data_IF_867383340113
#
_entry.id   IF_867383340113
#
_cell.length_a   1.000
_cell.length_b   1.000
_cell.length_c   1.000
_cell.angle_alpha   90.00
_cell.angle_beta   90.00
_cell.angle_gamma   90.00
#
_symmetry.space_group_name_H-M   'P 1'
#
loop_
_entity.id
_entity.type
_entity.pdbx_description
1 polymer ?
#
# COMPACT_ATOMS: atom_id res chain seq x y z
N UNK A 1 19.91 45.90 -55.78
CA UNK A 1 19.04 45.70 -57.04
C UNK A 1 19.15 44.33 -57.09
N UNK A 2 17.23 43.96 -57.36
CA UNK A 2 16.74 43.43 -58.26
C UNK A 2 15.51 42.84 -58.08
N UNK A 3 14.52 43.87 -58.63
CA UNK A 3 12.85 43.72 -58.49
C UNK A 3 12.89 41.92 -59.30
N UNK A 4 11.26 41.40 -58.79
CA UNK A 4 10.38 40.78 -59.33
C UNK A 4 9.00 41.00 -58.65
N UNK A 5 8.11 42.18 -58.82
CA UNK A 5 6.57 42.10 -58.60
C UNK A 5 5.99 40.21 -59.23
N UNK A 6 5.31 39.56 -58.38
CA UNK A 6 4.24 38.94 -59.48
C UNK A 6 2.80 39.50 -58.62
N UNK A 7 2.15 40.53 -59.01
CA UNK A 7 0.87 39.96 -58.60
C UNK A 7 0.18 39.12 -59.31
N UNK A 8 -1.00 38.50 -58.45
CA UNK A 8 -1.85 37.19 -58.92
C UNK A 8 -2.44 36.71 -58.54
N UNK A 9 -3.96 38.00 -58.94
CA UNK A 9 -5.01 38.32 -58.50
C UNK A 9 -6.12 36.82 -59.43
N UNK A 10 -6.70 36.30 -58.81
CA UNK A 10 -7.54 35.26 -58.83
C UNK A 10 -8.47 35.43 -58.30
N UNK A 11 -10.05 35.84 -58.05
CA UNK A 11 -11.27 35.77 -57.81
C UNK A 11 -11.78 34.47 -58.30
N UNK A 12 -12.34 33.50 -56.87
CA UNK A 12 -12.75 32.17 -57.26
C UNK A 12 -13.61 32.36 -56.89
N UNK A 13 -15.40 31.61 -57.25
CA UNK A 13 -16.44 31.82 -56.91
C UNK A 13 -17.06 31.01 -55.46
N UNK A 14 -17.29 31.83 -54.83
CA UNK A 14 -18.71 30.95 -54.27
C UNK A 14 -19.53 29.49 -54.64
N UNK A 15 -19.04 28.51 -53.79
CA UNK A 15 -20.08 27.43 -53.90
C UNK A 15 -20.47 26.85 -52.32
N UNK A 16 -21.13 27.90 -51.39
CA UNK A 16 -21.68 26.87 -50.58
C UNK A 16 -22.14 25.26 -50.75
N UNK A 17 -22.00 24.21 -50.67
CA UNK A 17 -22.65 23.02 -50.60
C UNK A 17 -22.88 22.62 -49.04
N UNK A 18 -24.08 22.69 -47.90
CA UNK A 18 -24.09 22.70 -47.12
C UNK A 18 -24.90 21.20 -46.95
N UNK A 19 -24.10 20.33 -47.09
CA UNK A 19 -24.70 18.74 -46.77
C UNK A 19 -24.50 19.12 -45.47
N UNK A 20 -25.50 18.68 -44.84
CA UNK A 20 -26.20 18.45 -43.30
C UNK A 20 -25.83 17.17 -43.42
N UNK A 21 -24.73 16.46 -42.87
CA UNK A 21 -24.71 15.58 -41.79
C UNK A 21 -25.54 15.21 -40.82
N UNK A 22 -26.58 15.18 -40.30
CA UNK A 22 -26.84 14.82 -38.55
C UNK A 22 -26.53 13.91 -38.08
N UNK A 23 -25.38 14.33 -37.24
CA UNK A 23 -24.76 13.69 -36.32
C UNK A 23 -25.82 13.34 -35.79
N UNK A 24 -26.58 12.06 -35.67
CA UNK A 24 -27.12 11.83 -34.31
C UNK A 24 -25.58 11.68 -33.17
N UNK A 25 -26.12 12.92 -32.12
CA UNK A 25 -25.40 12.66 -31.18
C UNK A 25 -26.02 11.69 -29.90
N UNK A 26 -25.38 10.24 -30.18
CA UNK A 26 -25.65 9.55 -29.41
C UNK A 26 -25.34 9.89 -28.19
N UNK A 27 -26.43 10.46 -27.29
CA UNK A 27 -26.27 11.22 -25.93
C UNK A 27 -25.92 9.81 -25.04
N UNK A 28 -24.36 9.65 -24.72
CA UNK A 28 -24.02 8.82 -23.93
C UNK A 28 -24.75 9.46 -22.50
N UNK A 29 -25.30 8.55 -22.44
CA UNK A 29 -26.19 8.78 -20.90
C UNK A 29 -25.06 8.61 -20.16
N UNK A 30 -24.97 9.06 -19.26
CA UNK A 30 -23.87 9.17 -17.97
C UNK A 30 -23.45 8.41 -17.32
N UNK A 31 -22.89 7.20 -17.29
CA UNK A 31 -22.81 6.37 -16.66
C UNK A 31 -22.55 6.76 -15.05
N UNK A 32 -23.33 6.27 -14.41
CA UNK A 32 -23.52 6.95 -13.30
C UNK A 32 -21.77 6.30 -12.74
N UNK A 33 -21.24 7.59 -12.33
CA UNK A 33 -19.83 7.13 -11.84
C UNK A 33 -20.15 5.30 -10.36
N UNK A 34 -19.73 4.82 -11.29
CA UNK A 34 -19.34 3.16 -10.07
C UNK A 34 -18.69 3.66 -9.33
N UNK A 35 -19.80 3.76 -8.27
CA UNK A 35 -19.62 3.86 -6.33
C UNK A 35 -18.24 2.57 -6.74
N UNK A 36 -17.20 3.31 -6.62
CA UNK A 36 -15.82 2.76 -6.61
C UNK A 36 -15.70 1.70 -5.87
N UNK A 37 -15.80 0.47 -5.80
CA UNK A 37 -15.61 -0.57 -5.05
C UNK A 37 -14.42 -0.88 -4.11
N UNK A 38 -15.21 -0.84 -3.08
CA UNK A 38 -13.98 -0.49 -1.73
C UNK A 38 -13.05 -1.83 -1.96
N UNK A 39 -11.51 -1.05 -1.83
CA UNK A 39 -10.85 -2.26 -2.11
C UNK A 39 -10.72 -3.37 -1.31
N UNK A 40 -10.42 -4.11 -1.82
CA UNK A 40 -10.48 -5.73 -1.06
C UNK A 40 -9.72 -5.53 0.35
N UNK A 41 -9.56 -5.68 1.16
CA UNK A 41 -9.36 -6.19 2.61
C UNK A 41 -7.86 -7.03 2.21
N UNK A 42 -6.62 -6.95 2.35
CA UNK A 42 -5.44 -7.28 2.06
C UNK A 42 -5.56 -9.27 3.12
N UNK A 43 -5.49 -10.10 2.31
CA UNK A 43 -5.90 -11.75 3.27
C UNK A 43 -4.39 -11.76 4.05
N UNK A 44 -4.64 -12.46 4.64
CA UNK A 44 -3.56 -12.88 5.75
C UNK A 44 -2.34 -13.43 5.35
N UNK A 45 -2.13 -14.05 4.10
CA UNK A 45 -0.89 -14.15 3.41
C UNK A 45 -0.69 -13.03 2.23
N UNK A 46 -0.85 -12.24 2.17
CA UNK A 46 -0.39 -11.07 1.36
C UNK A 46 0.30 -10.36 2.60
N UNK A 47 -0.06 -10.34 3.73
CA UNK A 47 -0.27 -9.04 4.42
C UNK A 47 1.59 -9.81 5.28
N UNK A 48 1.55 -11.47 5.67
CA UNK A 48 2.54 -12.42 5.63
C UNK A 48 3.74 -11.85 4.87
N UNK A 49 3.62 -12.08 3.50
CA UNK A 49 4.31 -12.11 2.54
C UNK A 49 4.98 -10.27 2.72
N UNK A 50 3.98 -9.43 2.86
CA UNK A 50 4.54 -7.81 2.92
C UNK A 50 5.71 -7.77 4.56
N UNK A 51 5.37 -8.79 4.96
CA UNK A 51 5.92 -8.42 6.41
C UNK A 51 7.39 -9.33 6.20
N UNK A 52 7.63 -10.68 5.40
CA UNK A 52 9.10 -10.98 4.99
C UNK A 52 9.71 -10.36 3.53
N UNK A 53 8.80 -9.27 2.72
CA UNK A 53 9.72 -8.27 2.07
C UNK A 53 9.88 -6.97 3.17
N UNK A 54 9.66 -6.80 4.27
CA UNK A 54 9.75 -5.39 5.11
C UNK A 54 11.33 -6.45 6.39
N UNK A 55 11.77 -7.69 6.45
CA UNK A 55 12.91 -8.36 7.39
C UNK A 55 13.95 -7.45 7.22
N UNK A 56 14.36 -6.77 6.46
CA UNK A 56 15.75 -5.97 6.46
C UNK A 56 15.45 -4.68 6.83
N UNK A 57 14.48 -4.30 7.26
CA UNK A 57 13.40 -2.74 7.58
C UNK A 57 14.65 -2.87 8.84
N UNK A 58 15.51 -1.35 8.91
CA UNK A 58 16.27 -1.30 10.04
C UNK A 58 15.41 -1.21 11.51
N UNK A 59 15.83 -1.55 12.64
CA UNK A 59 14.72 -1.21 13.61
C UNK A 59 14.63 0.22 14.33
N UNK A 60 15.74 1.25 13.87
CA UNK A 60 15.88 2.51 14.13
C UNK A 60 14.99 3.32 13.18
N UNK A 61 13.90 2.53 12.57
CA UNK A 61 13.07 3.42 11.54
C UNK A 61 11.95 3.46 12.54
N UNK A 62 11.77 3.24 13.31
CA UNK A 62 10.78 3.73 14.37
C UNK A 62 10.90 3.66 16.08
N UNK A 63 10.82 4.53 16.63
CA UNK A 63 11.48 5.03 18.30
C UNK A 63 10.12 3.49 19.12
N UNK A 64 9.12 2.87 18.41
CA UNK A 64 8.62 1.69 18.94
C UNK A 64 9.41 0.68 19.24
N UNK A 65 10.68 0.89 18.22
CA UNK A 65 11.25 -0.53 17.79
C UNK A 65 12.94 -0.17 18.51
N UNK A 66 12.58 0.70 19.43
CA UNK A 66 14.70 0.99 20.47
C UNK A 66 14.88 0.08 21.54
N UNK A 67 15.40 -0.90 21.47
CA UNK A 67 15.93 -1.29 22.99
C UNK A 67 14.58 -3.33 23.05
N UNK A 68 13.85 -3.21 21.85
CA UNK A 68 13.02 -4.13 21.73
C UNK A 68 13.27 -5.70 20.98
N UNK A 69 14.50 -5.50 20.42
CA UNK A 69 15.14 -6.57 20.34
C UNK A 69 15.27 -8.10 21.50
N UNK A 70 15.05 -9.42 21.13
CA UNK A 70 15.82 -10.27 21.79
C UNK A 70 17.30 -10.75 22.11
N UNK A 71 17.75 -9.99 21.09
CA UNK A 71 19.28 -9.89 21.51
C UNK A 71 20.03 -8.21 21.41
N UNK A 72 21.08 -8.14 21.86
CA UNK A 72 21.47 -6.55 22.00
C UNK A 72 21.92 -6.22 20.61
N UNK A 73 22.17 -6.93 19.76
CA UNK A 73 23.05 -6.75 18.48
C UNK A 73 22.14 -7.02 17.57
N UNK A 74 20.36 -7.55 17.66
CA UNK A 74 19.01 -7.34 16.04
C UNK A 74 19.50 -5.52 16.03
N UNK A 75 19.59 -5.91 14.93
CA UNK A 75 19.63 -3.90 13.58
C UNK A 75 18.16 -4.26 13.36
N UNK A 76 17.86 -5.62 12.31
CA UNK A 76 16.28 -5.27 11.59
C UNK A 76 14.77 -5.79 12.02
N UNK A 77 14.30 -5.91 11.52
CA UNK A 77 12.72 -6.14 11.86
C UNK A 77 12.82 -7.99 11.76
N UNK A 78 13.83 -8.40 10.82
CA UNK A 78 13.86 -9.89 10.44
C UNK A 78 14.67 -10.44 11.87
N UNK A 79 15.70 -9.86 12.53
CA UNK A 79 16.44 -9.86 14.05
C UNK A 79 15.38 -10.18 14.93
N UNK A 80 14.17 -9.09 15.25
CA UNK A 80 13.54 -8.94 16.38
C UNK A 80 12.32 -9.93 15.97
N UNK A 81 11.69 -10.53 15.19
CA UNK A 81 10.98 -11.69 14.42
C UNK A 81 11.33 -13.07 14.97
N UNK A 82 12.56 -13.18 14.23
CA UNK A 82 12.87 -14.07 14.39
C UNK A 82 13.38 -14.98 16.13
N UNK A 83 13.64 -13.82 17.08
CA UNK A 83 13.86 -13.98 18.32
C UNK A 83 12.63 -14.72 18.77
N UNK A 84 11.36 -14.24 18.45
CA UNK A 84 10.47 -14.37 19.04
C UNK A 84 9.59 -15.49 18.30
N UNK A 85 9.75 -15.71 16.95
CA UNK A 85 9.82 -16.95 16.62
C UNK A 85 11.00 -18.26 17.12
N UNK A 86 12.10 -18.02 17.86
CA UNK A 86 12.80 -18.95 18.37
C UNK A 86 11.77 -19.31 19.86
N UNK A 87 11.27 -18.45 20.74
CA UNK A 87 10.95 -18.77 21.62
C UNK A 87 9.63 -19.57 21.20
N UNK A 88 8.81 -19.23 20.61
CA UNK A 88 7.77 -19.73 19.94
C UNK A 88 8.05 -21.71 19.61
N UNK A 89 9.27 -21.75 19.33
CA UNK A 89 9.79 -23.38 19.41
C UNK A 89 9.81 -24.09 20.79
N UNK A 90 9.63 -23.49 21.73
CA UNK A 90 9.70 -24.66 22.89
C UNK A 90 8.21 -25.54 23.08
N UNK A 91 8.99 -26.84 23.60
CA UNK A 91 8.09 -28.24 23.24
C UNK A 91 7.04 -28.11 24.34
N UNK A 92 6.73 -26.63 24.50
CA UNK A 92 5.57 -26.17 25.78
C UNK A 92 4.88 -25.16 25.84
N UNK A 93 3.58 -25.16 26.02
CA UNK A 93 2.56 -23.98 25.85
C UNK A 93 2.06 -23.81 24.18
N UNK A 94 0.98 -22.71 24.10
CA UNK A 94 0.40 -22.77 23.25
C UNK A 94 0.70 -21.30 22.32
N UNK A 95 1.63 -21.52 21.26
CA UNK A 95 1.75 -20.69 20.66
C UNK A 95 0.66 -20.17 19.24
N UNK A 96 0.49 -18.93 18.85
CA UNK A 96 -0.26 -18.74 17.74
C UNK A 96 0.21 -17.40 17.15
N UNK A 97 -0.40 -17.20 15.91
CA UNK A 97 0.23 -15.85 14.97
C UNK A 97 -1.18 -15.09 14.83
N UNK A 98 -1.21 -14.26 15.35
CA UNK A 98 -2.29 -12.64 15.16
C UNK A 98 -1.92 -12.34 13.88
N UNK A 99 -2.92 -11.94 12.72
CA UNK A 99 -2.73 -11.23 11.30
C UNK A 99 -4.40 -10.49 11.50
N UNK A 100 -4.26 -9.09 11.23
CA UNK A 100 -5.30 -8.25 11.01
C UNK A 100 -5.03 -6.83 10.24
N UNK A 101 -5.94 -6.52 9.59
CA UNK A 101 -6.09 -5.39 8.86
C UNK A 101 -6.81 -4.76 8.54
N UNK A 102 -7.11 -3.27 9.09
CA UNK A 102 -8.25 -2.50 9.42
C UNK A 102 -8.01 -1.47 8.47
N UNK A 103 -9.07 -0.40 7.58
CA UNK A 103 -9.03 0.78 7.06
C UNK A 103 -8.24 1.88 8.05
N UNK A 104 -7.35 2.54 8.00
CA UNK A 104 -6.67 3.37 8.35
C UNK A 104 -6.04 4.78 6.95
N UNK A 105 -5.50 5.76 7.20
CA UNK A 105 -5.33 6.99 6.93
C UNK A 105 -3.49 7.34 6.39
N UNK A 106 -2.98 7.38 5.91
CA UNK A 106 -1.41 7.60 6.06
C UNK A 106 -1.15 9.21 6.38
N UNK A 107 -0.05 9.42 6.40
CA UNK A 107 0.48 11.23 7.02
C UNK A 107 -0.56 12.43 6.24
N UNK A 108 -0.57 11.74 4.53
CA UNK A 108 -1.27 12.17 3.22
C UNK A 108 -2.99 12.28 3.29
N UNK A 109 -3.37 11.48 4.38
CA UNK A 109 -4.63 11.49 4.07
C UNK A 109 -5.23 10.32 3.31
N UNK A 110 -4.72 10.14 2.54
CA UNK A 110 -4.51 8.54 1.44
C UNK A 110 -5.68 6.99 2.40
N UNK A 111 -6.15 6.61 1.70
CA UNK A 111 -6.90 5.73 2.31
C UNK A 111 -5.62 4.73 2.25
N UNK A 112 -5.52 3.97 3.32
CA UNK A 112 -4.26 2.83 3.56
C UNK A 112 -4.90 1.80 4.27
N UNK A 113 -4.11 0.54 4.39
CA UNK A 113 -4.71 -0.62 4.98
C UNK A 113 -3.71 -1.01 5.93
N UNK A 114 -3.86 -0.56 7.87
CA UNK A 114 -3.21 -0.59 8.60
C UNK A 114 -3.24 -2.28 9.28
N UNK A 115 -1.87 -2.65 9.15
CA UNK A 115 -1.71 -4.12 9.52
C UNK A 115 -0.96 -4.39 10.60
N UNK A 116 -1.21 -5.70 10.64
CA UNK A 116 -0.12 -6.04 12.15
C UNK A 116 -0.43 -7.66 12.37
N UNK A 117 0.94 -7.92 12.65
CA UNK A 117 1.22 -9.66 12.46
C UNK A 117 1.62 -9.66 14.17
N UNK A 118 1.30 -10.25 15.48
CA UNK A 118 1.82 -10.23 16.80
C UNK A 118 1.45 -12.05 16.48
N UNK A 119 2.91 -12.06 17.05
CA UNK A 119 3.48 -13.51 17.36
C UNK A 119 3.36 -14.09 19.08
N UNK A 120 2.26 -14.35 19.23
CA UNK A 120 1.59 -15.06 20.72
C UNK A 120 2.13 -16.08 21.31
N UNK A 121 2.48 -16.42 22.42
CA UNK A 121 3.26 -17.30 23.61
C UNK A 121 1.85 -17.47 24.74
N UNK A 122 2.03 -18.38 24.88
CA UNK A 122 1.10 -18.70 26.37
C UNK A 122 1.56 -20.02 27.08
N UNK A 123 1.99 -19.82 28.43
CA UNK A 123 2.72 -21.21 29.00
C UNK A 123 2.57 -21.12 30.02
N UNK A 124 1.49 -21.49 31.02
CA UNK A 124 1.53 -21.47 32.62
C UNK A 124 1.07 -19.77 32.86
N UNK A 125 1.86 -19.32 33.41
CA UNK A 125 1.58 -17.69 33.69
C UNK A 125 2.30 -16.65 32.75
N UNK A 126 3.09 -17.15 31.69
CA UNK A 126 3.79 -16.35 30.92
C UNK A 126 3.07 -16.25 30.02
N UNK A 127 2.38 -15.08 29.47
CA UNK A 127 1.54 -14.74 28.70
C UNK A 127 2.21 -13.62 27.74
N UNK A 128 2.25 -13.26 26.21
CA UNK A 128 2.89 -12.33 25.68
C UNK A 128 2.79 -11.88 24.32
N UNK A 129 2.51 -11.39 23.64
CA UNK A 129 2.59 -10.40 22.14
C UNK A 129 3.20 -9.98 21.90
N UNK A 130 4.42 -10.15 20.86
CA UNK A 130 5.51 -9.64 19.96
C UNK A 130 5.30 -9.49 18.71
N UNK A 131 5.25 -8.24 17.98
CA UNK A 131 5.08 -8.49 16.33
C UNK A 131 5.17 -6.83 16.00
N UNK A 132 4.75 -6.96 14.70
CA UNK A 132 5.12 -5.61 13.66
C UNK A 132 3.81 -4.92 13.12
N UNK A 133 3.86 -3.95 13.54
CA UNK A 133 2.54 -2.86 12.45
C UNK A 133 2.84 -2.30 11.60
N UNK A 134 2.34 -2.37 10.32
CA UNK A 134 3.05 -1.06 9.41
C UNK A 134 1.41 -1.23 8.31
N UNK A 135 1.10 0.01 7.35
CA UNK A 135 0.53 0.27 6.55
C UNK A 135 1.04 0.27 5.50
N UNK A 136 -0.41 -0.68 4.45
CA UNK A 136 -0.19 -0.64 3.25
C UNK A 136 -0.56 0.18 2.02
N UNK A 137 -0.50 0.73 1.43
CA UNK A 137 -0.85 1.61 0.11
C UNK A 137 -2.05 0.85 -0.70
N UNK A 138 -2.93 1.16 -1.27
CA UNK A 138 -4.35 1.13 -1.76
C UNK A 138 -4.71 1.61 -2.89
N UNK A 139 -4.47 0.71 -4.15
CA UNK A 139 -5.21 -0.60 -4.22
C UNK A 139 -4.36 -1.30 -4.79
N UNK A 140 -4.31 -3.31 -4.28
CA UNK A 140 -3.05 -4.04 -4.69
C UNK A 140 -1.84 -3.48 -5.80
N UNK A 141 -1.36 -3.96 -5.71
CA UNK A 141 -0.30 -4.60 -4.84
C UNK A 141 0.01 -4.80 -3.26
N UNK A 142 -0.77 -3.63 -2.65
CA UNK A 142 -0.01 -3.15 -1.45
C UNK A 142 1.16 -2.97 -1.13
N UNK A 143 1.78 -1.51 -1.70
CA UNK A 143 3.39 -1.49 -1.56
C UNK A 143 3.16 -1.55 0.17
N UNK A 144 4.21 -1.46 0.75
CA UNK A 144 4.57 -1.07 2.01
C UNK A 144 5.10 0.38 2.09
N UNK A 145 4.17 1.14 2.89
CA UNK A 145 4.87 2.18 3.26
C UNK A 145 5.82 2.33 4.88
N UNK A 146 7.60 2.36 4.14
CA UNK A 146 8.51 1.55 5.15
C UNK A 146 8.32 1.85 6.68
N UNK A 147 8.56 3.62 6.30
CA UNK A 147 8.16 4.74 7.06
C UNK A 147 7.27 4.59 8.39
N UNK A 148 6.28 3.39 8.03
CA UNK A 148 4.80 2.81 9.15
C UNK A 148 5.27 2.08 9.56
N UNK A 149 6.46 1.30 8.97
CA UNK A 149 6.81 0.23 10.20
C UNK A 149 6.56 0.35 12.12
N UNK A 150 6.13 -0.66 12.60
CA UNK A 150 6.15 -0.19 14.45
C UNK A 150 6.14 -1.64 14.86
N UNK A 151 7.15 -1.75 15.66
CA UNK A 151 7.41 -2.86 16.52
C UNK A 151 6.14 -2.56 17.51
N UNK A 152 5.31 -3.46 18.00
CA UNK A 152 4.05 -3.75 18.34
C UNK A 152 4.62 -5.07 19.84
N UNK A 153 3.64 -4.70 20.64
CA UNK A 153 3.88 -5.92 22.01
C UNK A 153 3.90 -5.54 23.18
N UNK A 154 3.33 -6.09 24.05
CA UNK A 154 3.84 -6.20 25.33
C UNK A 154 3.79 -7.74 26.24
N UNK A 155 4.55 -7.86 27.20
CA UNK A 155 4.38 -8.62 27.59
C UNK A 155 6.08 -9.18 29.01
#
# INVERSE_FOLDING_TARGET
>A
MNTVIHLGSILGALLLVATGLSSALAQERPVPPTESAAAPIPTAKQILRVLFDALDTPLSVSETCAGVGTEADDRVIGDFIAGFMAEMGARTGHNWIEIAAEPARATDGRPVWQCRVILRRQHGEEEWGWGVGFQLDNPPPYPLLKESVRCLGSG
#
